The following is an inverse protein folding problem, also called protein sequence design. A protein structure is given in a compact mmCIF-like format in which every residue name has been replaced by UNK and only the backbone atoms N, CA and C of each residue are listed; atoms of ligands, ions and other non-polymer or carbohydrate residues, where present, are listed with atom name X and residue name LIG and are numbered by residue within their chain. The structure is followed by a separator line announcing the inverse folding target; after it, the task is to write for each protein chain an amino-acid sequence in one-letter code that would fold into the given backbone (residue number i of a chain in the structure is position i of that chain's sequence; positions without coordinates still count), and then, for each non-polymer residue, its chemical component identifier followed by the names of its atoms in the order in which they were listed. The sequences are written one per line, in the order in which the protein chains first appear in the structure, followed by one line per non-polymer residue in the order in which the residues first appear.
data_IF_934582784204
#
_entry.id   IF_934582784204
#
_cell.length_a   1.000
_cell.length_b   1.000
_cell.length_c   1.000
_cell.angle_alpha   90.00
_cell.angle_beta   90.00
_cell.angle_gamma   90.00
#
_symmetry.space_group_name_H-M   'P 1'
#
loop_
_entity.id
_entity.type
_entity.pdbx_description
1 polymer ?
#
# COMPACT_ATOMS: atom_id res chain seq x y z
N UNK A 1 10.46 -1.22 -18.70
CA UNK A 1 9.23 -0.22 -18.36
C UNK A 1 8.78 -0.22 -16.63
N UNK A 2 8.00 -1.49 -16.41
CA UNK A 2 7.07 -1.30 -15.35
C UNK A 2 8.40 -1.17 -13.73
N UNK A 3 9.61 -1.65 -14.02
CA UNK A 3 10.09 -1.53 -12.68
C UNK A 3 10.43 0.05 -12.50
N UNK A 4 10.77 0.42 -13.50
CA UNK A 4 11.38 1.95 -13.66
C UNK A 4 10.14 2.83 -13.36
N UNK A 5 9.05 2.52 -13.61
CA UNK A 5 7.75 2.93 -13.44
C UNK A 5 7.35 3.43 -11.87
N UNK A 6 7.67 1.75 -11.10
CA UNK A 6 7.27 1.27 -9.62
C UNK A 6 8.41 2.11 -8.75
N UNK A 7 9.38 2.26 -9.51
CA UNK A 7 10.57 2.84 -8.30
C UNK A 7 10.47 4.36 -8.58
N UNK A 8 9.88 5.17 -9.66
CA UNK A 8 9.22 6.37 -9.63
C UNK A 8 8.47 6.86 -8.74
N UNK A 9 7.56 5.89 -8.83
CA UNK A 9 6.33 5.95 -7.88
C UNK A 9 6.63 5.83 -6.49
N UNK A 10 7.51 5.39 -5.74
CA UNK A 10 7.76 4.86 -4.61
C UNK A 10 8.86 6.20 -4.23
N UNK A 11 9.67 6.38 -5.18
CA UNK A 11 10.37 7.95 -4.99
C UNK A 11 9.71 9.23 -4.85
N UNK A 12 8.75 9.17 -5.56
CA UNK A 12 7.89 10.37 -5.54
C UNK A 12 6.87 10.38 -4.19
N UNK A 13 6.73 9.01 -3.64
CA UNK A 13 5.62 8.63 -2.32
C UNK A 13 7.39 9.39 -1.20
N UNK A 14 8.09 9.28 -1.27
CA UNK A 14 9.38 9.53 0.07
C UNK A 14 9.33 10.98 -0.11
N UNK A 15 9.51 11.66 -1.26
CA UNK A 15 9.77 13.25 -1.64
C UNK A 15 8.54 14.12 -1.23
N UNK A 16 7.46 13.48 -1.53
CA UNK A 16 6.00 14.08 -0.98
C UNK A 16 5.71 13.95 0.49
N UNK A 17 6.29 12.56 1.49
CA UNK A 17 6.21 12.72 2.52
C UNK A 17 7.37 13.95 3.58
N UNK A 18 8.39 14.09 2.74
CA UNK A 18 9.31 14.99 3.31
C UNK A 18 8.65 16.49 3.11
N UNK A 19 8.31 16.58 1.75
CA UNK A 19 7.93 17.49 1.60
C UNK A 19 6.72 18.13 2.78
N UNK A 20 5.36 16.99 3.03
CA UNK A 20 4.45 17.11 4.06
C UNK A 20 4.88 17.58 5.25
N UNK A 21 6.15 16.75 5.79
CA UNK A 21 6.53 16.96 6.54
C UNK A 21 7.19 17.92 7.58
N UNK A 22 7.99 18.91 6.39
CA UNK A 22 8.20 20.25 6.35
C UNK A 22 7.30 20.97 6.43
N UNK A 23 6.02 21.12 6.42
CA UNK A 23 5.29 21.76 5.97
C UNK A 23 4.16 21.67 7.82
N UNK A 24 3.99 22.93 8.19
CA UNK A 24 3.27 22.53 9.49
C UNK A 24 1.74 22.10 8.90
N UNK A 25 1.46 22.87 8.01
CA UNK A 25 -0.35 23.35 7.57
C UNK A 25 -0.95 21.70 7.10
N UNK A 26 0.13 21.16 6.36
CA UNK A 26 0.11 19.62 5.73
C UNK A 26 -0.18 18.34 6.23
N UNK A 27 0.76 19.02 7.69
CA UNK A 27 0.07 17.72 9.06
C UNK A 27 -0.16 17.95 9.72
N UNK A 28 -0.65 19.17 9.79
CA UNK A 28 -2.42 19.23 10.12
C UNK A 28 -3.46 18.79 9.70
N UNK A 29 -3.48 19.15 8.54
CA UNK A 29 -4.47 18.29 7.22
C UNK A 29 -4.53 16.83 7.39
N UNK A 30 -3.05 16.21 7.26
CA UNK A 30 -2.64 14.72 7.43
C UNK A 30 -3.69 14.51 8.67
N UNK A 31 -3.18 15.03 9.97
CA UNK A 31 -4.15 14.81 11.11
C UNK A 31 -5.58 14.83 11.12
N UNK A 32 -6.36 15.90 10.78
CA UNK A 32 -7.81 15.73 10.20
C UNK A 32 -8.19 15.07 9.58
N UNK A 33 -7.50 14.32 8.44
CA UNK A 33 -7.71 13.34 8.03
C UNK A 33 -7.48 12.05 8.06
N UNK A 34 -6.83 11.80 9.28
CA UNK A 34 -6.65 10.76 9.95
C UNK A 34 -5.36 9.96 9.04
N UNK A 35 -4.46 10.22 8.50
CA UNK A 35 -3.65 9.70 8.16
C UNK A 35 -2.36 9.36 8.87
N UNK A 36 -2.13 10.19 9.75
CA UNK A 36 -1.94 10.13 11.02
C UNK A 36 -1.98 10.32 12.48
N UNK A 37 -1.95 9.57 13.24
CA UNK A 37 -2.05 9.51 14.64
C UNK A 37 -1.68 11.16 15.44
N UNK A 38 -2.13 11.23 16.45
CA UNK A 38 -1.47 12.37 17.67
C UNK A 38 -0.07 12.56 17.86
N UNK A 39 0.66 11.28 17.80
CA UNK A 39 2.28 11.35 17.48
C UNK A 39 2.92 11.58 16.26
N UNK A 40 2.13 11.87 15.07
CA UNK A 40 2.70 12.30 13.90
C UNK A 40 3.08 10.73 13.16
N UNK A 41 2.46 9.85 13.33
CA UNK A 41 2.83 8.88 13.04
C UNK A 41 1.73 7.97 11.92
N UNK A 42 2.56 7.35 10.80
CA UNK A 42 1.25 7.00 9.38
C UNK A 42 0.54 5.66 10.31
N UNK A 43 -1.19 6.39 10.00
CA UNK A 43 -1.82 4.52 10.53
C UNK A 43 -1.73 3.79 9.39
N UNK A 44 -2.21 3.08 10.12
CA UNK A 44 -2.88 1.59 9.12
C UNK A 44 -4.30 1.48 9.26
N UNK A 45 -4.65 1.47 7.27
CA UNK A 45 -6.13 1.85 7.55
C UNK A 45 -6.65 0.10 7.21
N UNK A 46 -8.00 0.18 7.45
CA UNK A 46 -8.47 -1.10 7.15
C UNK A 46 -10.10 -0.45 6.71
N UNK A 47 -10.63 -1.67 6.13
CA UNK A 47 -11.95 -1.11 5.63
C UNK A 47 -13.20 -1.87 6.98
N UNK A 48 -13.94 -0.36 7.19
CA UNK A 48 -15.01 -0.84 8.15
C UNK A 48 -15.99 -1.45 7.38
N UNK A 49 -16.63 -2.42 7.61
CA UNK A 49 -18.09 -3.14 6.77
C UNK A 49 -19.10 -2.60 7.72
N UNK A 50 -19.50 -2.04 8.38
CA UNK A 50 -20.42 -1.41 9.28
C UNK A 50 -20.76 0.20 8.67
N UNK A 51 -19.42 0.86 8.17
CA UNK A 51 -19.51 1.85 8.30
C UNK A 51 -19.39 2.44 6.73
N UNK A 52 -18.89 1.43 6.02
CA UNK A 52 -18.61 1.33 4.80
C UNK A 52 -17.62 2.00 4.20
N UNK A 53 -16.52 2.31 4.70
CA UNK A 53 -15.26 3.60 4.38
C UNK A 53 -13.98 2.40 5.62
N UNK A 54 -12.97 3.26 4.93
CA UNK A 54 -11.62 2.67 5.41
C UNK A 54 -11.60 4.02 6.73
N UNK A 55 -11.09 3.18 7.66
CA UNK A 55 -10.33 3.61 8.91
C UNK A 55 -9.98 3.51 9.31
N UNK A 56 -8.74 4.00 10.52
CA UNK A 56 -7.75 3.70 11.20
C UNK A 56 -7.75 2.76 11.60
N UNK A 57 -7.04 1.48 11.58
CA UNK A 57 -6.87 0.35 12.34
C UNK A 57 -6.56 0.58 13.36
N UNK A 58 -7.64 -0.31 14.23
CA UNK A 58 -7.31 -0.25 15.94
C UNK A 58 -6.12 -1.09 16.38
N UNK A 59 -5.98 -1.97 15.51
CA UNK A 59 -5.44 -3.46 16.20
C UNK A 59 -3.70 -2.99 15.62
N UNK A 60 -3.26 -2.74 14.64
CA UNK A 60 -2.19 -2.26 13.42
C UNK A 60 -1.32 -1.27 14.24
N UNK A 61 -0.19 -1.06 14.79
CA UNK A 61 0.77 -0.03 15.36
C UNK A 61 1.39 0.97 14.45
N UNK A 62 1.02 2.34 14.07
CA UNK A 62 1.43 3.18 13.60
C UNK A 62 2.60 3.51 13.26
N UNK A 63 2.84 3.37 12.57
CA UNK A 63 4.60 3.83 11.80
C UNK A 63 5.06 5.01 11.96
N UNK A 64 5.99 5.25 12.08
CA UNK A 64 6.97 6.76 12.46
C UNK A 64 7.30 6.77 10.71
N UNK A 65 7.65 8.52 11.04
CA UNK A 65 7.87 8.62 9.17
C UNK A 65 9.11 8.13 9.00
N UNK A 66 10.00 7.82 9.71
CA UNK A 66 11.39 7.63 9.53
C UNK A 66 11.16 5.86 8.88
N UNK A 67 10.59 5.50 9.83
CA UNK A 67 9.94 3.59 9.47
C UNK A 67 9.34 3.62 7.80
N UNK A 68 8.58 4.26 7.90
CA UNK A 68 7.78 4.49 7.01
C UNK A 68 8.27 4.92 5.38
N UNK A 69 9.36 5.49 5.68
CA UNK A 69 10.32 6.02 4.48
C UNK A 69 11.11 4.73 4.23
N UNK A 70 11.34 4.16 5.57
CA UNK A 70 12.39 3.05 5.63
C UNK A 70 12.03 1.86 4.82
N UNK A 71 10.61 1.79 4.90
CA UNK A 71 10.08 0.55 4.56
C UNK A 71 9.77 0.51 3.14
N UNK A 72 9.46 2.00 2.46
CA UNK A 72 9.41 2.16 1.01
C UNK A 72 10.22 1.45 0.56
N UNK A 73 11.89 2.56 0.61
CA UNK A 73 13.09 2.15 0.32
C UNK A 73 13.53 0.57 0.14
N UNK A 74 13.32 -0.12 1.32
CA UNK A 74 13.74 -1.54 1.42
C UNK A 74 12.67 -2.00 0.15
N UNK A 75 11.23 -1.74 -0.03
CA UNK A 75 10.50 -2.30 -1.09
C UNK A 75 10.89 -1.95 -2.75
N UNK A 76 12.00 -0.61 -2.87
CA UNK A 76 12.18 -0.39 -3.80
C UNK A 76 13.76 -1.15 -4.21
N UNK A 77 14.16 -1.26 -3.60
CA UNK A 77 15.26 -2.21 -3.37
C UNK A 77 15.22 -3.85 -3.56
N UNK A 78 14.22 -4.11 -3.65
CA UNK A 78 13.57 -5.12 -3.29
C UNK A 78 12.50 -5.63 -4.78
N UNK A 79 12.54 -4.39 -4.97
CA UNK A 79 11.56 -4.66 -6.45
C UNK A 79 12.53 -4.75 -7.99
N UNK A 80 13.07 -5.63 -8.07
CA UNK A 80 13.81 -6.63 -8.87
C UNK A 80 12.97 -7.17 -10.57
N UNK A 81 13.58 -7.03 -11.51
CA UNK A 81 12.87 -7.52 -12.75
C UNK A 81 11.96 -8.65 -13.15
N UNK A 82 13.31 -9.84 -11.98
CA UNK A 82 12.45 -11.08 -11.80
C UNK A 82 11.88 -11.37 -10.81
N UNK A 83 11.43 -10.54 -10.18
CA UNK A 83 10.68 -10.67 -8.69
C UNK A 83 9.18 -9.71 -9.11
N UNK A 84 9.03 -8.90 -9.90
CA UNK A 84 8.31 -8.41 -10.11
C UNK A 84 7.25 -8.56 -11.16
N UNK A 85 6.29 -9.42 -10.95
CA UNK A 85 5.62 -9.70 -12.92
C UNK A 85 4.70 -9.00 -13.19
N UNK A 86 4.23 -8.48 -12.56
CA UNK A 86 3.17 -7.24 -13.22
C UNK A 86 3.08 -5.62 -11.96
N UNK A 87 3.13 -4.78 -12.75
CA UNK A 87 2.53 -3.50 -12.15
C UNK A 87 1.45 -2.75 -13.25
N UNK A 88 0.60 -2.16 -12.69
CA UNK A 88 -0.13 -1.47 -13.67
C UNK A 88 -1.13 -0.91 -12.45
N UNK A 89 -1.78 0.34 -13.11
CA UNK A 89 -3.13 0.73 -12.74
C UNK A 89 -4.27 0.20 -12.91
N UNK A 90 -5.27 0.05 -11.87
CA UNK A 90 -6.65 -0.76 -12.02
C UNK A 90 -7.53 -0.14 -12.88
N UNK A 91 -7.82 1.01 -12.68
CA UNK A 91 -8.53 2.22 -13.46
C UNK A 91 -7.79 3.14 -13.58
N UNK A 92 -8.43 3.27 -14.93
CA UNK A 92 -8.04 4.52 -15.83
C UNK A 92 -8.32 6.03 -15.07
N UNK A 93 -7.58 6.48 -15.09
CA UNK A 93 -7.64 8.08 -14.16
C UNK A 93 -9.15 8.82 -14.87
N UNK A 94 -9.97 8.85 -14.06
CA UNK A 94 -11.51 10.00 -14.43
C UNK A 94 -10.76 11.24 -14.85
N UNK A 95 -11.34 11.57 -16.08
CA UNK A 95 -11.09 13.22 -16.87
C UNK A 95 -10.94 14.05 -15.80
N UNK A 96 -12.38 13.89 -14.84
CA UNK A 96 -12.61 14.83 -14.04
C UNK A 96 -12.27 14.09 -12.67
N UNK A 97 -11.11 14.10 -11.97
CA UNK A 97 -10.88 13.66 -10.73
C UNK A 97 -12.40 14.09 -9.55
N UNK A 98 -12.86 12.81 -8.29
CA UNK A 98 -13.45 13.26 -7.81
C UNK A 98 -12.92 13.46 -6.69
N UNK A 99 -13.67 14.36 -5.43
CA UNK A 99 -12.77 14.84 -4.34
C UNK A 99 -12.78 12.92 -3.10
N UNK A 100 -11.45 12.95 -2.88
CA UNK A 100 -11.23 11.55 -2.91
C UNK A 100 -10.88 10.23 -3.42
N UNK A 101 -10.95 10.42 -4.83
CA UNK A 101 -10.69 9.70 -5.94
C UNK A 101 -8.81 8.99 -5.77
N UNK A 102 -8.89 7.85 -5.41
CA UNK A 102 -7.48 7.56 -5.82
C UNK A 102 -6.79 6.68 -6.48
N UNK A 103 -5.60 6.55 -7.30
CA UNK A 103 -5.06 5.52 -8.19
C UNK A 103 -4.79 4.48 -7.66
N UNK A 104 -5.21 3.08 -7.96
CA UNK A 104 -5.19 2.14 -7.14
C UNK A 104 -4.37 1.34 -8.34
N UNK A 105 -3.02 0.88 -7.59
CA UNK A 105 -2.00 0.03 -8.46
C UNK A 105 -2.06 -1.22 -7.89
N UNK A 106 -1.84 -1.86 -9.08
CA UNK A 106 -1.52 -3.69 -9.29
C UNK A 106 0.07 -3.84 -8.78
N UNK A 107 0.31 -4.90 -8.06
CA UNK A 107 1.64 -5.24 -7.68
C UNK A 107 1.55 -6.78 -8.28
N UNK A 108 2.17 -7.08 -8.62
CA UNK A 108 2.23 -8.75 -8.65
C UNK A 108 3.48 -9.48 -8.94
N UNK A 109 3.78 -10.50 -7.61
CA UNK A 109 5.05 -10.82 -7.12
C UNK A 109 5.65 -12.27 -7.66
N UNK A 110 6.33 -12.61 -8.15
CA UNK A 110 6.99 -14.04 -8.73
C UNK A 110 6.89 -14.64 -7.26
N UNK A 111 6.25 -16.09 -7.01
CA UNK A 111 6.40 -17.04 -6.10
C UNK A 111 7.54 -18.16 -5.40
N UNK A 112 8.41 -18.45 -6.40
CA UNK A 112 9.23 -18.82 -6.68
C UNK A 112 10.71 -18.70 -5.82
N UNK A 113 11.16 -17.40 -5.69
CA UNK A 113 11.93 -16.73 -4.96
C UNK A 113 12.00 -16.80 -3.42
N UNK A 114 12.35 -17.22 -2.52
CA UNK A 114 12.37 -16.37 -1.08
C UNK A 114 12.51 -14.94 -0.84
N UNK A 115 13.49 -14.16 -1.72
CA UNK A 115 13.18 -12.34 -2.05
C UNK A 115 11.86 -12.17 -2.02
N UNK A 116 10.94 -12.98 -2.85
CA UNK A 116 9.76 -13.13 -3.38
C UNK A 116 8.88 -12.90 -2.20
N UNK A 117 9.00 -13.79 -1.34
CA UNK A 117 8.13 -13.85 0.36
C UNK A 117 8.40 -12.50 0.85
N UNK A 118 9.67 -12.00 1.01
CA UNK A 118 9.95 -10.67 1.95
C UNK A 118 9.25 -9.69 1.01
N UNK A 119 9.68 -9.63 -0.25
CA UNK A 119 8.69 -8.69 -0.94
C UNK A 119 7.79 -8.28 -0.69
N UNK A 120 6.66 -9.91 -0.47
CA UNK A 120 5.29 -9.40 -0.57
C UNK A 120 5.00 -9.54 0.91
N UNK A 121 5.63 -9.62 1.88
CA UNK A 121 5.25 -8.86 3.27
C UNK A 121 5.49 -7.62 3.40
N UNK A 122 6.31 -7.06 3.20
CA UNK A 122 6.53 -5.83 3.09
C UNK A 122 5.60 -4.74 1.84
N UNK A 123 5.62 -5.48 0.48
CA UNK A 123 3.94 -4.52 0.15
C UNK A 123 2.63 -4.69 0.93
N UNK A 124 2.76 -6.28 1.33
CA UNK A 124 1.29 -6.48 2.31
C UNK A 124 1.24 -5.20 3.48
N UNK A 125 2.57 -4.78 3.91
CA UNK A 125 2.75 -3.58 5.14
C UNK A 125 2.29 -2.26 4.78
N UNK A 126 3.19 -2.42 3.46
CA UNK A 126 2.89 -0.79 2.86
C UNK A 126 0.98 -0.41 2.26
N UNK A 127 0.83 -1.47 1.63
CA UNK A 127 -0.45 -1.48 0.97
C UNK A 127 -1.79 -0.83 1.95
N UNK A 128 -1.65 -0.85 3.08
CA UNK A 128 -2.24 -0.60 4.02
C UNK A 128 -2.14 0.91 5.11
N UNK A 129 -1.01 0.96 4.38
CA UNK A 129 -0.38 2.24 5.31
C UNK A 129 -0.84 3.91 4.79
N UNK A 130 -1.34 4.51 5.42
CA UNK A 130 -1.70 5.44 5.17
C UNK A 130 -0.63 7.01 4.42
N UNK A 131 0.30 6.30 4.03
CA UNK A 131 1.43 7.00 3.40
C UNK A 131 1.33 7.15 1.99
N UNK A 132 0.28 6.36 1.57
CA UNK A 132 -0.09 6.29 -0.06
C UNK A 132 -1.23 7.58 0.06
N UNK A 133 -1.35 8.32 0.59
CA UNK A 133 -2.64 9.07 0.67
C UNK A 133 -1.78 10.75 0.67
N UNK A 134 -0.58 10.70 0.67
CA UNK A 134 0.40 11.61 0.04
C UNK A 134 0.29 12.01 -1.14
N UNK A 135 0.19 11.14 -2.23
CA UNK A 135 0.03 10.97 -3.46
C UNK A 135 -0.91 10.66 -4.25
N UNK A 136 -2.09 10.58 -3.20
CA UNK A 136 -2.97 9.85 -3.85
C UNK A 136 -3.35 8.75 -4.50
N UNK A 137 -2.76 7.71 -3.95
CA UNK A 137 -2.63 6.72 -4.49
C UNK A 137 -3.32 5.65 -3.45
N UNK A 138 -3.46 4.15 -3.76
CA UNK A 138 -3.37 2.92 -3.12
C UNK A 138 -2.78 1.66 -3.84
N UNK A 139 -2.22 0.88 -3.06
CA UNK A 139 -1.70 -0.38 -3.42
C UNK A 139 -2.96 -1.09 -3.48
N UNK A 140 -3.18 -1.77 -3.74
CA UNK A 140 -3.69 -3.34 -3.85
C UNK A 140 -2.48 -4.07 -3.01
N UNK A 141 -3.29 -4.88 -1.89
CA UNK A 141 -2.54 -5.77 -1.46
C UNK A 141 -2.04 -7.29 -2.26
N UNK A 142 -0.85 -7.50 -2.87
CA UNK A 142 -0.42 -8.72 -3.75
C UNK A 142 -1.51 -9.77 -2.62
N UNK A 143 -2.16 -9.92 -3.72
CA UNK A 143 -3.27 -11.48 -3.13
C UNK A 143 -2.34 -12.53 -3.53
N UNK A 144 -2.06 -13.44 -2.84
CA UNK A 144 -1.88 -15.06 -3.01
C UNK A 144 -3.13 -15.12 -3.61
N UNK A 145 -3.39 -15.44 -4.75
CA UNK A 145 -5.09 -15.10 -5.15
C UNK A 145 -4.68 -16.60 -4.18
N UNK A 146 -5.55 -17.20 -3.76
CA UNK A 146 -6.13 -18.87 -2.89
C UNK A 146 -7.42 -19.03 -4.50
N UNK A 147 -6.32 -19.68 -5.42
CA UNK A 147 -6.47 -20.00 -6.40
C UNK A 147 -8.33 -20.91 -6.44
N UNK A 148 -9.26 -20.73 -7.15
CA UNK A 148 -10.15 -21.54 -7.29
C UNK A 148 -9.74 -22.91 -6.99
N UNK A 149 -8.82 -23.32 -7.11
CA UNK A 149 -8.44 -24.89 -6.71
C UNK A 149 -8.08 -24.45 -5.53
N UNK A 150 -7.44 -24.03 -5.05
CA UNK A 150 -7.08 -23.74 -3.40
C UNK A 150 -8.37 -23.29 -2.28
N UNK A 151 -9.79 -22.95 -2.92
CA UNK A 151 -11.04 -22.73 -2.31
C UNK A 151 -11.59 -24.06 -2.85
N UNK A 152 -11.34 -24.78 -3.69
CA UNK A 152 -12.17 -26.15 -3.48
C UNK A 152 -11.31 -26.70 -2.58
N UNK A 153 -10.37 -26.88 -2.36
CA UNK A 153 -9.70 -27.78 -1.22
C UNK A 153 -10.09 -27.62 -0.52
N UNK A 154 -10.01 -26.36 0.15
CA UNK A 154 -10.20 -25.85 1.45
C UNK A 154 -11.99 -26.36 1.62
N UNK A 155 -13.04 -26.07 0.84
CA UNK A 155 -14.80 -26.60 1.03
C UNK A 155 -14.41 -28.27 1.16
N UNK A 156 -13.32 -29.03 -0.04
CA UNK A 156 -13.49 -30.00 -0.09
C UNK A 156 -13.05 -31.07 1.85
N UNK A 157 -11.91 -30.24 2.45
CA UNK A 157 -11.54 -30.20 3.39
C UNK A 157 -12.31 -30.05 4.80
N UNK A 158 -13.24 -29.33 4.86
CA UNK A 158 -14.59 -28.81 5.34
C UNK A 158 -15.87 -29.91 5.47
N UNK A 159 -15.74 -30.38 4.80
CA UNK A 159 -17.02 -31.35 4.38
C UNK A 159 -16.43 -33.10 4.96
N UNK A 160 -14.86 -32.85 5.31
CA UNK A 160 -14.62 -34.52 6.21
C UNK A 160 -14.51 -34.21 7.75
#
# INVERSE_FOLDING_TARGET
MRIVALGLLLKEVVARVQLMVGDPTAVENAMKHQWLDQQKRFVYQEWNSATKKVEPSATAKSLKVEEATELINQVAELCLPDLVTRFCAQRRPKQEPQEGDKAVFLIEVAMRDPRADILHQKLRQLANCAVWNVVGAQLQPPNQQRHGLAMALQKALENI
#
